data_IF_760269450965
#
_entry.id   IF_760269450965
#
_cell.length_a   1.000
_cell.length_b   1.000
_cell.length_c   1.000
_cell.angle_alpha   90.00
_cell.angle_beta   90.00
_cell.angle_gamma   90.00
#
_symmetry.space_group_name_H-M   'P 1'
#
loop_
_entity.id
_entity.type
_entity.pdbx_description
1 polymer ?
#
# COMPACT_ATOMS: atom_id res chain seq x y z
N UNK A 1 35.30 -24.09 -41.29
CA UNK A 1 35.84 -24.72 -41.48
C UNK A 1 35.02 -26.32 -41.62
N UNK A 2 34.40 -26.23 -42.47
CA UNK A 2 33.30 -27.41 -42.52
C UNK A 2 33.96 -28.71 -42.47
N UNK A 3 33.20 -29.48 -41.73
CA UNK A 3 33.86 -31.24 -42.11
C UNK A 3 34.32 -31.98 -43.35
N UNK A 4 32.73 -31.34 -43.99
CA UNK A 4 32.95 -31.62 -45.44
C UNK A 4 34.43 -31.24 -46.19
N UNK A 5 35.05 -29.98 -46.19
CA UNK A 5 36.10 -29.33 -46.64
C UNK A 5 37.08 -30.42 -45.90
N UNK A 6 37.16 -30.96 -44.98
CA UNK A 6 38.18 -31.81 -44.61
C UNK A 6 38.29 -32.90 -45.39
N UNK A 7 37.29 -33.79 -45.28
CA UNK A 7 37.21 -34.89 -45.41
C UNK A 7 37.46 -35.21 -47.25
N UNK A 8 36.60 -34.30 -47.79
CA UNK A 8 37.32 -34.16 -49.06
C UNK A 8 38.39 -33.96 -49.49
N UNK A 9 39.48 -32.62 -48.50
CA UNK A 9 40.86 -32.59 -48.62
C UNK A 9 41.21 -33.84 -48.48
N UNK A 10 41.05 -34.83 -47.82
CA UNK A 10 41.56 -36.12 -46.98
C UNK A 10 41.27 -37.08 -48.23
N UNK A 11 40.44 -37.34 -48.63
CA UNK A 11 39.88 -37.84 -50.17
C UNK A 11 40.99 -37.50 -51.92
N UNK A 12 41.21 -35.91 -51.74
CA UNK A 12 41.46 -35.48 -52.61
C UNK A 12 42.93 -35.52 -52.64
N UNK A 13 44.07 -35.86 -51.61
CA UNK A 13 45.59 -35.53 -51.02
C UNK A 13 46.51 -36.13 -52.06
N UNK A 14 46.64 -35.32 -52.94
CA UNK A 14 48.31 -36.65 -53.78
C UNK A 14 49.50 -35.74 -52.79
N UNK A 15 50.19 -36.88 -52.28
CA UNK A 15 51.80 -36.34 -51.81
C UNK A 15 52.74 -36.86 -52.76
N UNK A 16 53.88 -35.35 -52.66
CA UNK A 16 54.77 -36.20 -53.25
C UNK A 16 56.05 -37.13 -52.60
N UNK A 17 56.21 -38.03 -54.02
CA UNK A 17 57.53 -39.27 -53.35
C UNK A 17 59.37 -38.60 -53.35
N UNK A 18 59.54 -38.75 -51.76
CA UNK A 18 60.96 -38.52 -51.97
C UNK A 18 61.63 -39.73 -51.31
N UNK A 19 62.93 -39.77 -51.63
CA UNK A 19 63.78 -41.07 -51.36
C UNK A 19 63.94 -41.45 -50.03
N UNK A 20 62.99 -41.29 -49.03
CA UNK A 20 63.48 -41.27 -47.82
C UNK A 20 61.97 -40.89 -47.18
N UNK A 21 60.78 -41.28 -47.48
CA UNK A 21 59.84 -41.23 -47.21
C UNK A 21 58.68 -42.25 -46.51
N UNK A 22 57.30 -41.92 -46.24
CA UNK A 22 56.75 -43.37 -45.74
C UNK A 22 56.29 -43.82 -46.99
N UNK A 23 55.79 -45.08 -46.21
CA UNK A 23 55.13 -46.00 -47.76
C UNK A 23 54.25 -45.88 -48.12
N UNK A 24 53.83 -45.20 -49.28
CA UNK A 24 52.58 -44.17 -50.29
C UNK A 24 51.57 -45.58 -49.42
N UNK A 25 51.32 -46.91 -49.62
CA UNK A 25 50.37 -48.36 -48.57
C UNK A 25 49.95 -47.37 -47.77
N UNK A 26 50.53 -47.88 -46.63
CA UNK A 26 50.58 -47.33 -45.23
C UNK A 26 49.84 -46.32 -45.03
N UNK A 27 50.35 -44.85 -45.59
CA UNK A 27 49.65 -43.64 -46.10
C UNK A 27 48.86 -43.93 -46.35
N UNK A 28 48.28 -44.64 -47.48
CA UNK A 28 46.86 -44.65 -48.04
C UNK A 28 45.66 -44.95 -46.87
N UNK A 29 46.40 -46.05 -46.40
CA UNK A 29 45.33 -46.97 -45.17
C UNK A 29 44.56 -46.12 -43.89
N UNK A 30 45.86 -45.55 -43.71
CA UNK A 30 45.38 -44.64 -42.24
C UNK A 30 44.76 -43.60 -42.93
N UNK A 31 45.11 -42.98 -44.06
CA UNK A 31 43.88 -41.82 -44.60
C UNK A 31 42.62 -42.15 -44.51
N UNK A 32 42.39 -44.00 -45.63
CA UNK A 32 41.27 -44.27 -45.29
C UNK A 32 40.21 -44.72 -43.62
N UNK A 33 40.91 -44.92 -43.16
CA UNK A 33 40.67 -45.03 -41.79
C UNK A 33 39.94 -44.08 -41.32
N UNK A 34 41.19 -42.65 -41.60
CA UNK A 34 41.01 -41.37 -40.93
C UNK A 34 39.57 -40.83 -41.74
N UNK A 35 39.12 -41.28 -42.73
CA UNK A 35 38.24 -40.49 -43.31
C UNK A 35 36.69 -41.15 -43.07
N UNK A 36 36.86 -42.59 -42.79
CA UNK A 36 35.73 -43.19 -42.20
C UNK A 36 35.22 -42.71 -40.56
N UNK A 37 36.60 -42.50 -39.70
CA UNK A 37 36.21 -42.64 -38.59
C UNK A 37 36.41 -40.56 -38.37
N UNK A 38 36.33 -39.58 -39.25
CA UNK A 38 35.91 -38.65 -39.29
C UNK A 38 33.84 -38.30 -39.64
N UNK A 39 34.05 -39.42 -40.72
CA UNK A 39 32.65 -39.31 -41.42
C UNK A 39 31.86 -39.79 -39.90
N UNK A 40 32.14 -41.02 -39.66
CA UNK A 40 31.30 -41.44 -37.76
C UNK A 40 31.52 -40.62 -37.09
N UNK A 41 32.38 -39.80 -36.45
CA UNK A 41 32.39 -38.87 -35.57
C UNK A 41 31.74 -37.51 -36.53
N UNK A 42 31.01 -37.12 -37.47
CA UNK A 42 30.38 -35.74 -37.71
C UNK A 42 29.12 -36.68 -37.37
N UNK A 43 28.45 -37.90 -38.03
CA UNK A 43 27.28 -38.36 -37.91
C UNK A 43 26.93 -38.31 -36.22
N UNK A 44 27.93 -38.51 -35.82
CA UNK A 44 27.62 -38.74 -33.84
C UNK A 44 27.12 -37.84 -33.90
N UNK A 45 28.16 -36.37 -34.08
CA UNK A 45 27.98 -35.36 -33.66
C UNK A 45 26.42 -34.68 -34.15
N UNK A 46 26.18 -34.53 -35.39
CA UNK A 46 24.96 -34.22 -36.14
C UNK A 46 23.89 -35.08 -34.80
N UNK A 47 23.93 -35.98 -34.80
CA UNK A 47 22.75 -37.20 -34.32
C UNK A 47 22.52 -36.70 -32.69
N UNK A 48 24.01 -35.96 -31.90
CA UNK A 48 23.68 -36.07 -30.64
C UNK A 48 23.63 -34.63 -30.61
N UNK A 49 23.49 -33.62 -31.44
CA UNK A 49 23.16 -32.20 -31.78
C UNK A 49 21.78 -32.22 -31.72
N UNK A 50 20.83 -32.87 -32.87
CA UNK A 50 19.63 -33.16 -33.15
C UNK A 50 18.78 -33.62 -31.70
N UNK A 51 19.49 -34.58 -30.92
CA UNK A 51 19.13 -34.95 -29.73
C UNK A 51 19.07 -33.41 -28.99
N UNK A 52 19.86 -32.92 -28.59
CA UNK A 52 19.97 -31.85 -27.77
C UNK A 52 18.65 -30.92 -27.75
N UNK A 53 18.45 -30.67 -29.29
CA UNK A 53 17.88 -29.66 -29.78
C UNK A 53 16.60 -30.42 -29.42
N UNK A 54 16.36 -31.73 -29.84
CA UNK A 54 14.86 -32.15 -29.33
C UNK A 54 14.68 -32.29 -27.70
N UNK A 55 15.64 -32.35 -26.74
CA UNK A 55 15.43 -32.33 -25.65
C UNK A 55 15.36 -30.76 -25.19
N UNK A 56 15.64 -30.04 -25.43
CA UNK A 56 15.79 -28.36 -25.49
C UNK A 56 14.46 -28.02 -25.89
N UNK A 57 13.87 -28.34 -26.71
CA UNK A 57 12.64 -28.11 -27.02
C UNK A 57 11.22 -28.69 -26.16
N UNK A 58 11.52 -30.04 -26.08
CA UNK A 58 10.85 -30.79 -25.23
C UNK A 58 10.63 -29.97 -23.81
N UNK A 59 12.03 -29.88 -22.56
CA UNK A 59 12.23 -28.70 -21.81
C UNK A 59 11.18 -27.22 -21.67
N UNK A 60 11.15 -26.56 -23.05
CA UNK A 60 10.61 -25.58 -23.43
C UNK A 60 8.92 -25.77 -23.17
N UNK A 61 8.40 -26.91 -23.97
CA UNK A 61 7.31 -27.16 -24.16
C UNK A 61 6.54 -27.83 -22.63
N UNK A 62 7.18 -27.87 -21.69
CA UNK A 62 7.01 -28.47 -20.38
C UNK A 62 7.14 -27.56 -19.47
N UNK A 63 8.43 -26.48 -19.61
CA UNK A 63 8.70 -25.13 -18.59
C UNK A 63 7.75 -23.99 -19.45
N UNK A 64 7.86 -23.78 -20.52
CA UNK A 64 7.76 -22.60 -20.49
C UNK A 64 6.28 -22.25 -20.41
N UNK A 65 5.05 -23.36 -20.22
CA UNK A 65 3.88 -22.81 -19.44
C UNK A 65 3.91 -22.67 -17.86
N UNK A 66 4.30 -23.42 -17.47
CA UNK A 66 4.42 -22.88 -16.28
C UNK A 66 5.32 -21.69 -15.67
N UNK A 67 6.49 -21.35 -16.66
CA UNK A 67 7.35 -19.87 -16.63
C UNK A 67 6.04 -18.81 -17.03
N UNK A 68 5.20 -18.78 -17.85
CA UNK A 68 4.23 -17.66 -17.93
C UNK A 68 3.35 -17.59 -16.93
N UNK A 69 2.59 -18.96 -16.36
CA UNK A 69 1.59 -19.30 -14.88
C UNK A 69 2.21 -18.08 -13.88
N UNK A 70 4.02 -18.72 -13.94
CA UNK A 70 4.23 -17.65 -12.96
C UNK A 70 4.38 -16.41 -12.63
N UNK A 71 4.81 -15.98 -14.46
CA UNK A 71 5.20 -14.43 -14.33
C UNK A 71 3.55 -14.07 -14.00
N UNK A 72 2.71 -14.56 -14.63
CA UNK A 72 1.23 -13.94 -14.49
C UNK A 72 0.97 -13.83 -13.35
N UNK A 73 1.30 -14.97 -12.66
CA UNK A 73 0.47 -14.82 -11.03
C UNK A 73 1.37 -13.69 -10.64
N UNK A 74 2.47 -13.50 -10.51
CA UNK A 74 3.05 -12.74 -9.89
C UNK A 74 3.26 -11.23 -10.04
N UNK A 75 2.75 -10.78 -11.73
CA UNK A 75 2.36 -9.62 -11.90
C UNK A 75 0.66 -9.46 -11.34
N UNK A 76 -0.12 -10.53 -11.36
CA UNK A 76 -1.15 -9.80 -10.63
C UNK A 76 -1.24 -10.66 -8.78
N UNK A 77 -0.32 -10.82 -8.67
CA UNK A 77 0.19 -10.80 -7.03
C UNK A 77 0.52 -9.33 -6.84
N UNK A 78 1.47 -8.83 -7.56
CA UNK A 78 2.24 -7.53 -7.38
C UNK A 78 0.71 -6.37 -7.48
N UNK A 79 -0.17 -6.54 -8.55
CA UNK A 79 -1.07 -5.57 -8.75
C UNK A 79 -1.73 -5.44 -7.95
N UNK A 80 -2.51 -6.51 -7.13
CA UNK A 80 -3.22 -6.47 -5.83
C UNK A 80 -2.50 -6.03 -4.57
N UNK A 81 -1.04 -6.52 -4.16
CA UNK A 81 -0.26 -5.76 -3.44
C UNK A 81 -0.60 -4.41 -2.95
N UNK A 82 -0.51 -3.87 -4.49
CA UNK A 82 -0.30 -2.41 -4.88
C UNK A 82 -1.76 -1.38 -4.37
N UNK A 83 -2.70 -2.19 -4.92
CA UNK A 83 -3.74 -2.05 -5.13
C UNK A 83 -4.38 -2.04 -3.43
N UNK A 84 -4.21 -3.12 -2.70
CA UNK A 84 -4.34 -3.16 -1.39
C UNK A 84 -3.37 -2.01 -0.42
N UNK A 85 -2.46 -1.56 -0.66
CA UNK A 85 -1.90 -0.56 -0.13
C UNK A 85 -2.21 0.78 -0.38
N UNK A 86 -2.57 1.14 -1.76
CA UNK A 86 -3.32 1.96 -1.79
C UNK A 86 -4.84 2.11 -0.86
N UNK A 87 -5.80 0.99 -1.03
CA UNK A 87 -7.30 1.33 -0.68
C UNK A 87 -6.79 1.37 0.99
N UNK A 88 -5.54 1.29 1.56
CA UNK A 88 -5.33 1.20 3.05
C UNK A 88 -5.25 2.46 3.19
N UNK A 89 -4.09 3.27 3.01
CA UNK A 89 -3.73 4.53 2.37
C UNK A 89 -4.99 5.42 2.83
N UNK A 90 -5.76 5.10 1.33
CA UNK A 90 -6.96 5.80 1.48
C UNK A 90 -7.88 5.91 2.47
N UNK A 91 -8.41 4.89 3.49
CA UNK A 91 -9.05 4.19 4.37
C UNK A 91 -8.51 5.09 5.46
N UNK A 92 -7.09 4.89 5.72
CA UNK A 92 -6.42 5.61 6.91
C UNK A 92 -6.83 7.47 6.72
N UNK A 93 -6.87 7.88 5.56
CA UNK A 93 -6.58 9.02 5.65
C UNK A 93 -8.31 9.71 5.55
N UNK A 94 -9.15 9.15 5.37
CA UNK A 94 -10.80 9.10 5.57
C UNK A 94 -10.90 8.71 7.12
N UNK A 95 -10.43 7.89 7.48
CA UNK A 95 -10.79 7.79 9.31
C UNK A 95 -9.93 8.80 9.52
N UNK A 96 -8.66 9.61 9.41
CA UNK A 96 -8.32 10.62 10.20
C UNK A 96 -8.97 11.67 9.80
N UNK A 97 -9.72 12.22 8.67
CA UNK A 97 -10.81 12.79 8.09
C UNK A 97 -12.02 13.05 9.20
N UNK A 98 -12.25 11.90 9.30
CA UNK A 98 -14.02 11.66 9.94
C UNK A 98 -13.26 11.78 11.36
N UNK A 99 -12.46 11.50 12.24
CA UNK A 99 -11.91 12.19 12.96
C UNK A 99 -11.60 13.31 13.58
N UNK A 100 -11.05 14.02 12.77
CA UNK A 100 -10.92 15.51 12.87
C UNK A 100 -12.25 16.33 12.81
N UNK A 101 -13.22 16.02 11.54
CA UNK A 101 -14.55 16.41 11.71
C UNK A 101 -15.67 16.09 12.65
N UNK A 102 -15.58 15.25 13.21
CA UNK A 102 -15.78 14.74 14.62
C UNK A 102 -15.57 15.88 15.67
N UNK A 103 -14.17 15.72 15.81
CA UNK A 103 -13.40 16.61 17.16
C UNK A 103 -14.01 17.40 16.60
N UNK A 104 -14.28 18.60 15.93
CA UNK A 104 -14.37 19.75 15.54
C UNK A 104 -16.09 20.23 15.83
N UNK A 105 -16.64 18.90 15.60
CA UNK A 105 -17.94 19.39 15.51
C UNK A 105 -18.21 19.46 17.59
N UNK A 106 -17.61 18.27 17.74
CA UNK A 106 -18.26 18.10 19.62
C UNK A 106 -17.33 19.52 19.75
N UNK A 107 -16.43 19.58 19.68
CA UNK A 107 -16.05 20.95 20.22
C UNK A 107 -16.76 21.95 19.89
N UNK A 108 -17.10 22.10 18.91
CA UNK A 108 -17.96 23.49 18.63
C UNK A 108 -19.16 23.03 19.28
N UNK A 109 -19.96 22.44 19.62
CA UNK A 109 -21.24 22.13 19.84
C UNK A 109 -20.87 22.36 21.70
N UNK A 110 -19.89 22.15 22.27
CA UNK A 110 -19.32 22.11 23.73
C UNK A 110 -19.35 23.18 23.83
N UNK A 111 -18.72 24.20 22.70
CA UNK A 111 -18.44 25.68 23.28
C UNK A 111 -19.41 26.65 22.96
N UNK A 112 -20.53 26.15 21.96
CA UNK A 112 -21.61 26.91 21.94
C UNK A 112 -22.68 26.82 23.30
N UNK A 113 -22.83 25.38 23.28
CA UNK A 113 -23.80 25.14 24.93
C UNK A 113 -22.91 25.64 26.01
N UNK A 114 -21.54 25.97 26.29
CA UNK A 114 -21.18 26.59 27.51
C UNK A 114 -21.52 28.12 27.06
N UNK A 115 -21.79 28.82 25.79
CA UNK A 115 -21.75 30.55 25.89
C UNK A 115 -23.73 30.40 25.64
N UNK A 116 -24.05 29.65 25.91
CA UNK A 116 -25.79 29.57 25.61
C UNK A 116 -25.99 29.64 27.71
N UNK A 117 -24.94 28.40 28.14
CA UNK A 117 -25.37 28.12 29.60
C UNK A 117 -24.92 29.52 30.67
N UNK A 118 -24.00 29.87 29.98
CA UNK A 118 -23.51 31.37 30.37
C UNK A 118 -24.38 32.68 30.54
N UNK A 119 -24.76 32.65 28.93
CA UNK A 119 -26.19 33.91 28.84
C UNK A 119 -27.42 33.50 29.76
N UNK A 120 -27.81 32.33 30.00
CA UNK A 120 -28.57 32.23 30.75
C UNK A 120 -28.37 32.31 32.05
N UNK A 121 -27.58 31.84 32.40
CA UNK A 121 -26.79 32.56 34.40
C UNK A 121 -26.74 34.22 34.09
N UNK A 122 -26.30 34.59 33.27
CA UNK A 122 -26.11 35.57 33.28
C UNK A 122 -27.62 36.62 33.74
N UNK A 123 -28.38 36.16 32.25
CA UNK A 123 -29.86 37.15 32.61
C UNK A 123 -30.90 36.24 33.67
N UNK A 124 -30.61 34.99 34.26
CA UNK A 124 -31.16 34.70 35.60
C UNK A 124 -30.46 35.39 36.73
N UNK A 125 -28.95 35.71 36.22
CA UNK A 125 -28.60 36.59 37.48
C UNK A 125 -29.24 38.09 37.93
N UNK A 126 -29.58 38.54 36.63
CA UNK A 126 -30.11 39.64 36.30
C UNK A 126 -31.75 39.97 36.97
N UNK A 127 -32.48 38.89 36.66
CA UNK A 127 -33.94 38.82 37.34
C UNK A 127 -33.71 38.31 38.46
N UNK A 128 -33.00 37.51 39.11
CA UNK A 128 -32.91 37.78 40.81
C UNK A 128 -32.31 38.62 41.35
N UNK A 129 -31.70 39.65 40.91
CA UNK A 129 -31.23 41.20 40.76
C UNK A 129 -32.17 41.83 41.00
N UNK A 130 -32.98 41.90 40.43
CA UNK A 130 -34.36 42.60 40.24
C UNK A 130 -35.28 42.26 41.16
N UNK A 131 -35.59 40.96 41.13
CA UNK A 131 -36.10 40.65 42.67
C UNK A 131 -36.43 40.78 44.04
N UNK A 132 -34.87 40.79 43.94
CA UNK A 132 -34.47 41.28 45.36
C UNK A 132 -34.58 42.46 45.75
N UNK A 133 -34.23 43.47 44.69
CA UNK A 133 -34.41 45.03 44.57
C UNK A 133 -35.70 45.76 44.75
N UNK A 134 -36.72 44.66 44.27
CA UNK A 134 -38.19 44.46 44.54
C UNK A 134 -38.46 44.15 45.78
N UNK A 135 -38.00 43.22 46.67
CA UNK A 135 -37.70 42.73 47.42
C UNK A 135 -37.81 43.81 49.01
N UNK A 136 -36.71 44.55 48.63
CA UNK A 136 -36.48 45.44 49.25
C UNK A 136 -36.97 46.98 49.92
N UNK A 137 -37.64 47.16 48.11
CA UNK A 137 -38.56 48.02 48.82
C UNK A 137 -39.73 47.84 48.94
N UNK A 138 -40.26 46.92 48.84
CA UNK A 138 -41.60 46.25 49.70
C UNK A 138 -41.23 46.14 51.14
N UNK A 139 -40.44 45.88 52.02
CA UNK A 139 -40.01 45.98 52.93
C UNK A 139 -39.83 46.64 53.30
N UNK A 140 -39.15 48.37 53.00
CA UNK A 140 -38.89 49.38 53.28
C UNK A 140 -40.41 50.39 53.32
N UNK A 141 -41.23 50.17 52.41
CA UNK A 141 -43.08 50.22 52.45
C UNK A 141 -43.52 49.30 53.84
N UNK A 142 -43.48 47.88 53.86
CA UNK A 142 -44.10 47.69 55.39
C UNK A 142 -43.23 48.25 56.77
N UNK A 143 -41.98 48.43 56.62
CA UNK A 143 -41.91 49.07 58.04
C UNK A 143 -41.98 50.23 58.03
N UNK A 144 -41.90 51.53 57.09
CA UNK A 144 -42.90 52.47 56.95
C UNK A 144 -44.18 52.40 57.28
N UNK A 145 -45.09 51.73 56.71
CA UNK A 145 -46.55 51.63 57.35
C UNK A 145 -46.32 50.89 58.75
N UNK A 146 -45.88 49.96 59.13
CA UNK A 146 -45.59 50.11 60.79
C UNK A 146 -45.76 50.69 61.46
N UNK A 147 -44.40 51.74 61.41
CA UNK A 147 -43.94 52.89 62.14
C UNK A 147 -44.96 54.03 62.11
N UNK A 148 -45.80 54.34 60.70
CA UNK A 148 -47.33 54.99 61.19
C UNK A 148 -48.49 54.62 62.06
N UNK A 149 -48.46 53.26 62.03
CA UNK A 149 -50.11 52.17 62.38
C UNK A 149 -49.29 52.43 64.41
N UNK A 150 -47.97 52.62 64.16
CA UNK A 150 -47.30 52.68 65.70
C UNK A 150 -47.31 54.45 66.22
N UNK A 151 -47.14 54.89 65.74
CA UNK A 151 -47.39 56.48 65.95
C UNK A 151 -49.19 56.71 66.16
N UNK A 152 -49.92 56.34 65.03
CA UNK A 152 -51.20 56.66 65.34
C UNK A 152 -51.73 55.50 66.32
N UNK A 153 -51.11 54.95 66.75
CA UNK A 153 -51.96 53.98 68.07
C UNK A 153 -51.26 54.58 69.37
N UNK A 154 -50.58 55.32 69.05
CA UNK A 154 -49.46 55.92 70.51
C UNK A 154 -50.70 57.24 70.74
N UNK A 155 -50.88 57.96 69.46
CA UNK A 155 -51.67 58.94 69.50
C UNK A 155 -53.02 58.51 69.86
N UNK A 156 -53.39 57.61 69.58
CA UNK A 156 -54.94 57.31 70.09
C UNK A 156 -55.03 56.69 70.95
N UNK A 157 -54.27 56.43 72.20
CA UNK A 157 -53.88 56.04 73.25
C UNK A 157 -53.45 57.08 74.37
N UNK A 158 -53.09 58.48 73.67
CA UNK A 158 -52.59 59.57 74.35
C UNK A 158 -54.09 60.08 74.11
N UNK A 159 -54.78 59.79 73.38
CA UNK A 159 -56.63 60.45 73.62
C UNK A 159 -57.70 59.89 74.69
N UNK A 160 -57.40 58.56 74.79
CA UNK A 160 -58.27 57.89 75.27
C UNK A 160 -57.83 58.14 77.24
N UNK A 161 -56.78 58.21 77.79
CA UNK A 161 -56.13 58.45 78.84
C UNK A 161 -55.67 59.56 79.60
#
# INVERSE_FOLDING_TARGET
MDNGDILQILIQAEFGQKIRGYDPLEVDEVLDQAAVEIERLTQACAQATERAEVAERQFEEEIGPARRNRQESEEVLLGAKEEALRLTSEVEEEISNLRAAAEKEIRGAIEKGRQQMNSEIADLENERKKVNDDIEIVERHIEAHKARLQVALKDLHELIN
#
